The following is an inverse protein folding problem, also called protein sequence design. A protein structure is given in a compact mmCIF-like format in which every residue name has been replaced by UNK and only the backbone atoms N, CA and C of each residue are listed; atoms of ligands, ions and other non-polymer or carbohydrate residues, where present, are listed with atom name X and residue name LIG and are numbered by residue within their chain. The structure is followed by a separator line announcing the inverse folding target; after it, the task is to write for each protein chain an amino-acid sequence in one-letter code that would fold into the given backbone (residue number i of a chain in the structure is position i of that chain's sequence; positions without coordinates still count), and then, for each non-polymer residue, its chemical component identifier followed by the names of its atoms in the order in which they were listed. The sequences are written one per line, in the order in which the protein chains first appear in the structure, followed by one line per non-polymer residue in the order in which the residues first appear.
data_IF_113723943656
#
_entry.id   IF_113723943656
#
_cell.length_a   1.000
_cell.length_b   1.000
_cell.length_c   1.000
_cell.angle_alpha   90.00
_cell.angle_beta   90.00
_cell.angle_gamma   90.00
#
_symmetry.space_group_name_H-M   'P 1'
#
loop_
_entity.id
_entity.type
_entity.pdbx_description
1 polymer ?
#
# COMPACT_ATOMS: atom_id res chain seq x y z
N UNK A 1 9.92 -8.60 13.19
CA UNK A 1 8.17 -8.39 12.29
C UNK A 1 8.58 -6.92 11.73
N UNK A 2 7.71 -6.35 11.15
CA UNK A 2 7.38 -4.89 10.53
C UNK A 2 7.25 -4.15 11.84
N UNK A 3 7.69 -3.05 11.98
CA UNK A 3 6.72 -2.07 13.79
C UNK A 3 5.95 -1.43 12.72
N UNK A 4 4.80 -1.54 12.83
CA UNK A 4 3.43 -0.86 12.30
C UNK A 4 3.81 0.79 13.01
N UNK A 5 4.40 1.65 12.48
CA UNK A 5 4.52 2.95 13.21
C UNK A 5 3.19 3.52 13.32
N UNK A 6 2.83 4.78 14.00
CA UNK A 6 1.55 5.38 14.75
C UNK A 6 0.88 5.57 12.90
N UNK A 7 1.71 5.73 12.32
CA UNK A 7 0.57 6.17 11.12
C UNK A 7 1.33 5.19 9.77
N UNK A 8 -0.32 4.61 9.03
CA UNK A 8 0.24 3.63 8.37
C UNK A 8 -0.44 4.30 7.37
N UNK A 9 -0.14 3.82 5.70
CA UNK A 9 -0.73 4.66 4.64
C UNK A 9 -0.33 3.06 3.96
N UNK A 10 -1.65 3.41 3.09
CA UNK A 10 -1.85 1.94 2.14
C UNK A 10 -1.98 2.62 0.35
N UNK A 11 -1.35 2.74 -0.11
CA UNK A 11 -1.79 2.71 -1.58
C UNK A 11 -2.07 1.42 -2.57
N UNK A 12 -2.78 1.95 -3.39
CA UNK A 12 -2.98 0.74 -4.31
C UNK A 12 -3.17 1.34 -5.85
N UNK A 13 -2.82 0.69 -6.89
CA UNK A 13 -2.57 1.14 -8.39
C UNK A 13 -4.37 0.90 -9.02
N UNK A 14 -4.69 1.71 -9.89
CA UNK A 14 -5.70 1.31 -10.29
C UNK A 14 -7.02 0.36 -9.54
N UNK A 15 -7.57 -0.79 -10.21
CA UNK A 15 -7.99 -1.58 -9.64
C UNK A 15 -8.01 -2.06 -8.17
N UNK A 16 -6.44 -1.68 -7.73
CA UNK A 16 -6.15 -2.41 -6.08
C UNK A 16 -6.80 -0.79 -5.34
N UNK A 17 -6.93 0.15 -6.12
CA UNK A 17 -6.97 1.43 -5.01
C UNK A 17 -8.08 0.75 -4.23
N UNK A 18 -9.35 0.17 -4.66
CA UNK A 18 -10.60 -0.83 -3.88
C UNK A 18 -9.69 -0.93 -2.70
N UNK A 19 -8.58 -2.25 -3.17
CA UNK A 19 -8.10 -3.12 -2.26
C UNK A 19 -7.66 -2.38 -0.82
N UNK A 20 -6.54 -1.36 -1.48
CA UNK A 20 -6.31 -0.64 -0.46
C UNK A 20 -7.56 0.03 0.83
N UNK A 21 -8.46 0.77 -0.17
CA UNK A 21 -9.75 1.54 0.50
C UNK A 21 -10.00 0.26 1.64
N UNK A 22 -10.39 -0.70 1.26
CA UNK A 22 -11.10 -1.58 1.85
C UNK A 22 -10.05 -2.25 3.22
N UNK A 23 -8.60 -2.41 2.90
CA UNK A 23 -7.77 -2.84 3.95
C UNK A 23 -7.86 -1.63 4.92
N UNK A 24 -7.68 -0.70 4.06
CA UNK A 24 -7.79 0.41 5.25
C UNK A 24 -8.49 0.33 6.50
N UNK A 25 -9.87 0.05 5.63
CA UNK A 25 -11.14 0.27 6.43
C UNK A 25 -11.40 -1.18 7.91
N UNK A 26 -10.45 -2.20 6.91
CA UNK A 26 -11.13 -3.38 7.98
C UNK A 26 -9.66 -3.07 9.33
N UNK A 27 -8.09 -2.93 8.54
CA UNK A 27 -7.46 -2.02 9.80
C UNK A 27 -7.72 -1.49 10.84
N UNK A 28 -9.01 -0.35 10.81
CA UNK A 28 -9.07 0.75 11.03
C UNK A 28 -10.24 0.36 12.04
N UNK A 29 -11.52 -0.63 11.54
CA UNK A 29 -12.34 -1.41 12.26
C UNK A 29 -11.66 -2.60 13.43
N UNK A 30 -10.56 -3.14 13.00
CA UNK A 30 -10.29 -4.32 14.21
C UNK A 30 -8.75 -4.20 14.73
N UNK A 31 -8.38 -2.96 14.91
CA UNK A 31 -7.42 -2.60 15.52
C UNK A 31 -7.24 -0.84 15.96
N UNK A 32 -8.32 0.08 15.85
CA UNK A 32 -8.89 1.23 16.06
C UNK A 32 -7.39 1.84 16.14
N UNK A 33 -6.71 2.10 14.96
CA UNK A 33 -5.45 2.47 14.07
C UNK A 33 -6.05 3.46 13.23
N UNK A 34 -5.73 4.54 13.25
CA UNK A 34 -5.69 5.60 12.02
C UNK A 34 -4.85 5.18 10.72
N UNK A 35 -5.49 4.41 9.69
CA UNK A 35 -5.07 4.38 8.36
C UNK A 35 -5.60 4.65 7.26
N UNK A 36 -4.66 5.87 6.57
CA UNK A 36 -4.88 6.28 5.35
C UNK A 36 -4.67 5.52 3.85
N UNK A 37 -5.64 5.76 3.39
CA UNK A 37 -5.65 4.85 1.49
C UNK A 37 -5.59 5.95 0.94
N UNK A 38 -4.81 5.38 -0.52
CA UNK A 38 -4.89 6.27 -1.53
C UNK A 38 -5.30 5.40 -2.64
N UNK A 39 -4.93 5.92 -3.91
CA UNK A 39 -4.49 5.46 -5.18
C UNK A 39 -3.70 5.82 -5.66
N UNK A 40 -2.84 5.30 -6.17
CA UNK A 40 -1.12 5.86 -6.56
C UNK A 40 -0.76 6.79 -6.85
N UNK A 41 -1.76 7.36 -8.30
CA UNK A 41 -1.42 8.82 -8.67
C UNK A 41 -2.00 9.99 -8.05
N UNK A 42 -3.39 9.76 -6.99
CA UNK A 42 -3.71 10.94 -5.98
C UNK A 42 -2.78 11.10 -5.19
N UNK A 43 -2.50 9.94 -4.63
CA UNK A 43 -0.98 9.62 -3.74
C UNK A 43 0.52 10.56 -4.24
N UNK A 44 1.05 10.31 -5.17
CA UNK A 44 2.19 11.17 -5.99
C UNK A 44 1.97 12.58 -6.29
N UNK A 45 0.44 13.07 -6.50
CA UNK A 45 0.14 14.24 -6.46
C UNK A 45 0.49 15.48 -5.38
N UNK A 46 0.44 14.66 -4.19
CA UNK A 46 0.23 15.44 -2.77
C UNK A 46 0.43 14.68 -1.10
N UNK A 47 -0.26 13.71 -1.12
CA UNK A 47 -0.19 13.18 0.11
C UNK A 47 0.72 12.15 0.25
N UNK A 48 1.74 11.73 -0.84
CA UNK A 48 3.36 11.57 -0.65
C UNK A 48 4.10 12.46 0.71
N UNK A 49 4.21 13.93 0.35
CA UNK A 49 4.73 14.62 1.30
C UNK A 49 4.46 14.46 2.75
N UNK A 50 3.25 14.03 2.99
CA UNK A 50 3.19 13.46 4.25
C UNK A 50 3.52 12.05 5.00
N UNK A 51 4.65 11.55 4.23
CA UNK A 51 5.26 10.57 4.56
C UNK A 51 6.71 10.88 5.30
N UNK A 52 6.98 10.47 6.02
CA UNK A 52 8.08 10.20 7.31
C UNK A 52 8.54 9.20 7.61
N UNK A 53 9.84 9.10 8.67
CA UNK A 53 10.04 8.03 9.36
C UNK A 53 9.65 7.68 10.02
N UNK A 54 8.31 7.79 10.73
CA UNK A 54 7.51 7.26 11.61
C UNK A 54 6.17 6.58 10.49
N UNK A 55 6.46 6.56 9.53
CA UNK A 55 5.78 6.20 8.60
C UNK A 55 5.66 4.82 8.24
N UNK A 56 4.46 3.84 7.95
CA UNK A 56 4.63 2.69 7.61
C UNK A 56 3.76 2.57 6.17
N UNK A 57 4.67 2.64 5.05
CA UNK A 57 4.15 2.43 3.19
C UNK A 57 3.64 1.13 2.74
N UNK A 58 2.55 0.72 2.70
CA UNK A 58 2.23 -0.71 2.46
C UNK A 58 1.59 -0.13 1.22
N UNK A 59 1.47 -1.15 -0.43
CA UNK A 59 1.59 -0.68 -1.34
C UNK A 59 0.84 -1.75 -2.09
N UNK A 60 0.07 -1.88 -2.56
CA UNK A 60 -0.50 -2.87 -3.29
C UNK A 60 -0.53 -2.77 -5.34
N UNK A 61 0.20 -2.71 -5.83
CA UNK A 61 0.51 -3.01 -7.44
C UNK A 61 1.01 -3.72 -8.28
N UNK A 62 0.51 -3.90 -9.39
CA UNK A 62 0.97 -4.68 -10.20
C UNK A 62 3.17 -4.01 -10.37
N UNK A 63 3.61 -5.63 -10.51
CA UNK A 63 4.75 -5.36 -10.65
C UNK A 63 5.47 -4.24 -12.08
N UNK A 64 4.64 -4.28 -12.86
CA UNK A 64 4.89 -3.70 -14.42
C UNK A 64 4.23 -1.98 -13.96
N UNK A 65 3.73 -1.71 -12.73
CA UNK A 65 3.57 -0.30 -13.02
C UNK A 65 4.89 0.16 -12.38
N UNK A 66 4.89 1.42 -13.59
CA UNK A 66 6.71 2.00 -13.55
C UNK A 66 6.13 3.07 -12.37
N UNK A 67 4.82 3.28 -11.87
CA UNK A 67 4.39 4.46 -11.02
C UNK A 67 4.95 4.09 -9.52
N UNK A 68 4.92 2.91 -9.04
CA UNK A 68 5.46 2.17 -7.76
C UNK A 68 6.32 2.21 -7.91
N UNK A 69 7.74 2.44 -8.71
CA UNK A 69 9.01 2.42 -8.62
C UNK A 69 9.21 3.94 -7.68
N UNK A 70 9.04 5.05 -8.69
CA UNK A 70 8.93 6.17 -7.92
C UNK A 70 8.41 6.37 -6.36
N UNK A 71 7.50 6.04 -6.59
CA UNK A 71 6.81 5.89 -4.80
C UNK A 71 7.67 4.92 -4.31
N UNK A 72 8.25 3.98 -4.34
CA UNK A 72 9.71 2.92 -3.50
C UNK A 72 10.37 3.94 -3.23
N UNK A 73 11.35 4.45 -4.68
CA UNK A 73 12.53 5.38 -4.65
C UNK A 73 12.27 6.31 -3.41
N UNK A 74 10.91 7.40 -3.75
CA UNK A 74 10.60 8.26 -2.68
C UNK A 74 10.47 8.04 -1.48
N UNK A 75 9.92 7.33 -1.17
CA UNK A 75 9.86 6.35 0.17
C UNK A 75 10.76 5.99 0.96
N UNK A 76 11.58 5.40 0.17
CA UNK A 76 13.40 4.98 0.62
C UNK A 76 14.11 6.49 0.93
N UNK A 77 14.22 7.35 -0.09
CA UNK A 77 14.82 8.67 0.12
C UNK A 77 14.62 9.48 1.88
N UNK A 78 13.05 8.93 1.75
CA UNK A 78 12.53 9.26 3.66
C UNK A 78 13.01 8.86 4.63
N UNK A 79 13.42 7.48 4.27
CA UNK A 79 13.66 6.59 5.19
C UNK A 79 12.23 5.95 6.00
N UNK A 80 11.52 5.96 4.96
CA UNK A 80 9.87 5.66 5.43
C UNK A 80 10.17 3.92 5.41
N UNK A 81 9.23 2.90 6.31
CA UNK A 81 8.94 1.54 6.10
C UNK A 81 8.24 1.23 5.11
N UNK A 82 8.82 0.22 4.05
CA UNK A 82 7.67 -0.09 2.99
C UNK A 82 7.96 -1.68 2.92
N UNK A 83 6.13 -1.82 2.67
CA UNK A 83 5.63 -2.94 2.45
C UNK A 83 4.95 -3.02 1.14
N UNK A 84 5.97 -3.42 0.10
CA UNK A 84 5.47 -3.79 -1.44
C UNK A 84 4.82 -4.77 -1.50
N UNK A 85 3.60 -5.14 -1.61
CA UNK A 85 2.84 -6.36 -2.30
C UNK A 85 2.77 -6.20 -3.51
N UNK A 86 3.00 -7.09 -4.30
CA UNK A 86 2.86 -7.23 -5.49
C UNK A 86 2.31 -8.55 -5.92
N UNK A 87 1.60 -9.03 -7.02
CA UNK A 87 1.31 -10.12 -7.68
C UNK A 87 2.00 -11.53 -7.33
N UNK A 88 3.28 -11.33 -7.60
CA UNK A 88 3.96 -12.74 -7.48
C UNK A 88 4.08 -13.46 -6.15
N UNK A 89 3.37 -12.78 -4.87
CA UNK A 89 3.60 -13.33 -3.45
C UNK A 89 2.65 -14.24 -3.60
N UNK A 90 1.67 -14.51 -4.58
CA UNK A 90 0.66 -15.21 -4.50
C UNK A 90 0.90 -16.80 -5.56
N UNK A 91 1.27 -16.59 -5.93
CA UNK A 91 1.66 -17.26 -7.21
C UNK A 91 0.24 -17.95 -8.04
N UNK A 92 -0.44 -16.91 -7.98
CA UNK A 92 -1.82 -17.06 -8.67
C UNK A 92 -1.78 -16.47 -10.17
N UNK A 93 -2.84 -16.78 -11.22
CA UNK A 93 -3.22 -16.22 -12.53
C UNK A 93 -3.29 -15.18 -12.52
N UNK A 94 -2.48 -14.02 -13.47
CA UNK A 94 -2.59 -12.70 -13.67
C UNK A 94 -4.13 -12.30 -13.31
N UNK A 95 -4.62 -12.69 -13.67
CA UNK A 95 -6.55 -12.13 -13.52
C UNK A 95 -6.93 -12.14 -12.12
N UNK A 96 -6.33 -13.34 -11.39
CA UNK A 96 -6.44 -13.38 -9.98
C UNK A 96 -6.17 -12.45 -8.86
N UNK A 97 -4.69 -12.39 -9.50
CA UNK A 97 -3.34 -11.46 -8.53
C UNK A 97 -4.00 -10.46 -7.80
N UNK A 98 -4.92 -9.45 -8.14
CA UNK A 98 -5.61 -8.90 -7.70
C UNK A 98 -6.59 -8.63 -6.38
N UNK A 99 -7.36 -9.84 -6.89
CA UNK A 99 -8.34 -10.59 -5.33
C UNK A 99 -7.36 -10.74 -4.74
N UNK A 100 -6.31 -12.09 -4.73
CA UNK A 100 -5.60 -12.75 -3.66
C UNK A 100 -5.20 -11.51 -2.80
N UNK A 101 -4.55 -10.20 -3.18
CA UNK A 101 -4.42 -9.51 -2.14
C UNK A 101 -5.38 -9.13 -1.42
N UNK A 102 -6.26 -9.01 -1.93
CA UNK A 102 -7.60 -8.36 -1.31
C UNK A 102 -8.11 -9.49 0.04
N UNK A 103 -7.80 -10.74 -0.09
CA UNK A 103 -8.49 -11.83 0.28
C UNK A 103 -7.10 -11.77 1.80
N UNK A 104 -5.75 -12.31 1.20
CA UNK A 104 -4.70 -12.25 2.04
C UNK A 104 -4.90 -11.20 3.20
N UNK A 105 -5.34 -10.13 3.32
CA UNK A 105 -5.83 -8.87 4.14
C UNK A 105 -6.83 -9.63 5.40
N UNK A 106 -7.85 -10.17 4.96
CA UNK A 106 -8.76 -10.94 6.00
C UNK A 106 -8.73 -11.47 6.55
#
# INVERSE_FOLDING_TARGET
MPKFLTNLVIVGDLIREVVAHEIALKISETSYLPVRSYGIEEFLHGPRVTLDVDTSLVIFSSLHESRREILIDYARIIDCEILDTNEEIFGLPKEFGWLAQLVWVQ
#
